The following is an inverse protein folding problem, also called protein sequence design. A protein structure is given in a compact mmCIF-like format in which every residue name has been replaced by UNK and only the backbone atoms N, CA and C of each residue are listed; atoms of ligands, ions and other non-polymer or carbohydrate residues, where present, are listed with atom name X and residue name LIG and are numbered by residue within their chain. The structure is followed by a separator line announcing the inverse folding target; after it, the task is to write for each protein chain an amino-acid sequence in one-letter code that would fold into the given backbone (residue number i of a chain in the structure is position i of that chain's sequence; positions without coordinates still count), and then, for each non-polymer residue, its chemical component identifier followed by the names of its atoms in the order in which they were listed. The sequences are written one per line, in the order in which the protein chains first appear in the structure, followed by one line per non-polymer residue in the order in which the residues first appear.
data_IF_241963595522
#
_entry.id   IF_241963595522
#
_cell.length_a   1.000
_cell.length_b   1.000
_cell.length_c   1.000
_cell.angle_alpha   90.00
_cell.angle_beta   90.00
_cell.angle_gamma   90.00
#
_symmetry.space_group_name_H-M   'P 1'
#
loop_
_entity.id
_entity.type
_entity.pdbx_description
1 polymer ?
#
# COMPACT_ATOMS: atom_id res chain seq x y z
N UNK A 1 2.32 8.77 14.74
CA UNK A 1 1.83 7.57 15.26
C UNK A 1 2.12 6.22 15.31
N UNK A 2 2.23 5.37 16.91
CA UNK A 2 2.72 4.34 17.11
C UNK A 2 2.20 3.32 16.29
N UNK A 3 2.44 2.14 16.36
CA UNK A 3 1.33 0.84 15.76
C UNK A 3 0.85 0.21 16.80
N UNK A 4 1.22 0.36 17.94
CA UNK A 4 0.44 0.20 19.47
C UNK A 4 -1.42 1.36 19.26
N UNK A 5 -0.75 2.07 18.80
CA UNK A 5 -1.74 3.60 19.00
C UNK A 5 -2.70 3.56 17.46
N UNK A 6 -2.33 3.12 16.40
CA UNK A 6 -3.18 2.86 15.34
C UNK A 6 -4.20 1.08 15.95
N UNK A 7 -3.25 0.28 16.68
CA UNK A 7 -4.28 -0.82 16.77
C UNK A 7 -5.43 -0.25 17.86
N UNK A 8 -5.24 0.56 18.80
CA UNK A 8 -6.45 1.09 19.87
C UNK A 8 -7.49 1.79 18.90
N UNK A 9 -7.16 2.57 17.80
CA UNK A 9 -7.91 3.18 17.06
C UNK A 9 -8.89 2.43 15.70
N UNK A 10 -8.39 1.31 15.83
CA UNK A 10 -8.78 0.18 14.72
C UNK A 10 -9.82 -0.33 15.85
N UNK A 11 -9.73 -1.10 17.07
CA UNK A 11 -10.46 -1.77 17.95
C UNK A 11 -10.77 -2.96 18.01
N UNK A 12 -12.04 -3.22 17.57
CA UNK A 12 -12.21 -4.72 17.95
C UNK A 12 -11.76 -5.38 16.69
N UNK A 13 -11.67 -4.98 15.57
CA UNK A 13 -10.85 -5.54 14.70
C UNK A 13 -9.80 -6.20 14.89
N UNK A 14 -8.83 -5.85 15.21
CA UNK A 14 -7.24 -6.06 16.03
C UNK A 14 -7.42 -6.27 17.68
N UNK A 15 -8.48 -6.51 18.47
CA UNK A 15 -8.45 -6.75 19.75
C UNK A 15 -7.43 -7.85 19.79
N UNK A 16 -6.52 -8.51 20.93
CA UNK A 16 -5.90 -9.50 21.01
C UNK A 16 -4.92 -9.36 19.50
N UNK A 17 -4.79 -8.67 18.35
CA UNK A 17 -3.88 -8.49 17.65
C UNK A 17 -2.06 -8.20 17.97
N UNK A 18 -1.25 -9.04 17.53
CA UNK A 18 0.06 -8.46 18.24
C UNK A 18 0.77 -8.40 17.22
N UNK A 19 1.74 -7.39 16.90
CA UNK A 19 2.77 -6.61 16.10
C UNK A 19 3.89 -8.11 16.28
N UNK A 20 3.95 -8.80 14.72
CA UNK A 20 5.34 -9.82 14.95
C UNK A 20 6.15 -9.28 14.51
N UNK A 21 6.33 -8.63 13.14
CA UNK A 21 7.56 -7.96 12.61
C UNK A 21 7.34 -6.80 11.85
N UNK A 22 8.00 -5.69 11.64
CA UNK A 22 7.92 -4.33 11.03
C UNK A 22 8.48 -5.02 9.42
N UNK A 23 7.92 -4.58 8.47
CA UNK A 23 8.09 -4.93 6.83
C UNK A 23 8.47 -3.97 6.23
N UNK A 24 9.80 -4.17 5.38
CA UNK A 24 10.41 -3.26 4.68
C UNK A 24 9.33 -2.73 4.04
N UNK A 25 9.36 -1.00 4.84
CA UNK A 25 8.73 -0.25 4.40
C UNK A 25 9.36 1.23 3.23
N UNK A 26 8.79 2.02 2.81
CA UNK A 26 9.16 2.99 1.55
C UNK A 26 9.10 4.30 2.55
N UNK A 27 9.55 5.26 1.95
CA UNK A 27 10.28 6.53 2.87
C UNK A 27 8.49 7.37 2.91
N UNK A 28 7.45 6.81 2.58
CA UNK A 28 6.40 7.09 2.93
C UNK A 28 5.27 6.65 4.10
N UNK A 29 5.84 5.20 4.69
CA UNK A 29 4.83 4.82 5.32
C UNK A 29 5.76 3.53 6.28
N UNK A 30 5.90 3.59 6.97
CA UNK A 30 5.81 2.19 7.79
C UNK A 30 4.96 0.72 7.77
N UNK A 31 5.34 -0.31 8.01
CA UNK A 31 4.52 -1.57 7.43
C UNK A 31 4.52 -2.53 8.34
N UNK A 32 3.34 -3.05 9.08
CA UNK A 32 3.98 -4.20 9.91
C UNK A 32 2.94 -5.46 9.99
N UNK A 33 3.35 -6.36 10.01
CA UNK A 33 2.61 -7.87 9.98
C UNK A 33 1.95 -7.93 11.57
N UNK A 34 0.73 -8.13 11.72
CA UNK A 34 -0.07 -8.37 12.36
C UNK A 34 -0.63 -9.71 12.73
N UNK A 35 -0.40 -10.08 13.92
CA UNK A 35 -0.95 -12.26 13.68
C UNK A 35 -2.40 -11.52 14.96
N UNK A 36 -3.04 -12.76 14.73
CA UNK A 36 -4.42 -13.02 15.85
C UNK A 36 -4.82 -14.55 15.69
N UNK A 37 -4.37 -15.63 16.27
CA UNK A 37 -4.58 -16.71 15.97
C UNK A 37 -4.47 -17.15 14.55
N UNK A 38 -5.44 -17.59 13.76
CA UNK A 38 -5.32 -18.10 12.20
C UNK A 38 -5.33 -16.34 11.48
N UNK A 39 -5.63 -15.30 11.55
CA UNK A 39 -5.69 -13.81 10.97
C UNK A 39 -4.34 -13.39 10.86
N UNK A 40 -4.20 -12.92 9.94
CA UNK A 40 -2.95 -12.08 9.53
C UNK A 40 -3.26 -10.60 9.07
N UNK A 41 -2.72 -9.76 9.26
CA UNK A 41 -2.79 -8.59 8.12
C UNK A 41 -1.58 -8.13 8.23
N UNK A 42 -1.68 -6.86 7.62
CA UNK A 42 -0.53 -5.88 7.41
C UNK A 42 -1.23 -4.30 7.51
N UNK A 43 -0.76 -3.78 8.97
CA UNK A 43 -0.85 -2.46 8.99
C UNK A 43 -0.01 -1.69 8.44
N UNK A 44 -0.32 -0.37 7.54
CA UNK A 44 0.67 0.61 7.05
C UNK A 44 -0.16 1.82 8.10
N UNK A 45 1.09 2.52 8.69
CA UNK A 45 0.76 4.24 8.77
C UNK A 45 1.76 4.70 7.92
N UNK A 46 0.92 6.09 7.59
CA UNK A 46 1.90 6.69 6.96
C UNK A 46 3.15 7.54 7.31
N UNK A 47 4.09 8.01 7.33
CA UNK A 47 5.20 8.81 7.24
C UNK A 47 4.55 10.44 7.06
N UNK A 48 5.02 11.09 8.04
CA UNK A 48 5.13 13.04 7.31
C UNK A 48 4.90 13.21 5.73
N UNK A 49 6.16 12.22 5.20
CA UNK A 49 6.21 12.27 3.53
C UNK A 49 4.92 11.88 2.82
N UNK A 50 4.34 11.13 3.48
CA UNK A 50 3.24 10.97 2.31
C UNK A 50 2.07 12.30 2.52
N UNK A 51 1.27 13.05 2.65
CA UNK A 51 1.00 14.06 2.95
C UNK A 51 1.76 15.27 2.27
N UNK A 52 3.48 15.32 2.16
CA UNK A 52 4.20 15.76 1.40
C UNK A 52 3.98 15.80 -0.40
N UNK A 53 3.99 14.23 -0.26
CA UNK A 53 4.11 13.55 -1.71
C UNK A 53 2.47 13.98 -2.26
N UNK A 54 1.37 14.45 -1.52
CA UNK A 54 0.38 14.58 -1.80
C UNK A 54 -0.52 13.08 -2.30
N UNK A 55 -0.16 11.92 -1.56
CA UNK A 55 -0.70 11.11 -2.16
C UNK A 55 -2.25 10.93 -1.64
N UNK A 56 -3.08 10.61 -2.15
CA UNK A 56 -4.56 10.21 -2.70
C UNK A 56 -4.78 9.15 -1.65
N UNK A 57 -4.95 9.06 -0.53
CA UNK A 57 -5.16 7.27 0.42
C UNK A 57 -6.66 7.60 -0.02
N UNK A 58 -7.60 8.25 -0.54
CA UNK A 58 -9.28 8.20 -0.83
C UNK A 58 -8.84 7.15 -2.18
N UNK A 59 -8.46 7.62 -3.17
CA UNK A 59 -8.18 7.45 -4.37
C UNK A 59 -7.72 5.80 -4.41
N UNK A 60 -6.55 5.61 -3.29
CA UNK A 60 -5.88 3.96 -2.59
C UNK A 60 -7.01 3.16 -2.32
N UNK A 61 -8.02 3.54 -1.52
CA UNK A 61 -8.78 2.71 -1.07
C UNK A 61 -10.17 1.96 -2.59
N UNK A 62 -10.54 3.08 -3.37
CA UNK A 62 -10.86 2.97 -4.19
C UNK A 62 -10.25 2.69 -5.16
N UNK A 63 -8.94 1.97 -5.18
CA UNK A 63 -8.56 1.28 -6.29
C UNK A 63 -8.67 -0.34 -5.56
N UNK A 64 -8.21 -0.31 -4.30
CA UNK A 64 -8.13 -1.52 -3.04
C UNK A 64 -9.67 -1.85 -3.66
N UNK A 65 -10.42 -1.49 -3.87
CA UNK A 65 -11.82 -1.98 -3.96
C UNK A 65 -12.53 -2.60 -5.03
N UNK A 66 -11.63 -2.45 -5.80
CA UNK A 66 -12.09 -2.59 -7.40
C UNK A 66 -11.19 -4.36 -7.61
N UNK A 67 -9.64 -4.32 -6.95
CA UNK A 67 -8.96 -5.13 -7.25
C UNK A 67 -8.93 -6.30 -6.64
N UNK A 68 -9.57 -6.29 -5.05
CA UNK A 68 -10.67 -7.38 -4.60
C UNK A 68 -11.76 -7.71 -5.01
N UNK A 69 -12.01 -8.98 -5.17
CA UNK A 69 -13.36 -9.02 -5.39
C UNK A 69 -13.66 -9.75 -4.14
N UNK A 70 -13.60 -11.46 -3.84
CA UNK A 70 -13.85 -12.08 -2.64
C UNK A 70 -12.43 -12.89 -2.19
N UNK A 71 -12.95 -14.10 -1.01
CA UNK A 71 -11.93 -14.64 -0.30
C UNK A 71 -11.65 -15.58 -1.15
N UNK A 72 -12.82 -16.42 -2.30
CA UNK A 72 -12.48 -17.93 -2.92
C UNK A 72 -11.94 -16.96 -4.36
N UNK A 73 -12.04 -15.86 -4.78
CA UNK A 73 -11.29 -15.50 -6.12
C UNK A 73 -10.25 -15.91 -6.45
N UNK A 74 -9.38 -16.87 -7.43
CA UNK A 74 -7.83 -16.27 -7.73
C UNK A 74 -7.93 -15.68 -8.75
N UNK A 75 -8.29 -14.40 -9.00
CA UNK A 75 -8.58 -13.27 -9.97
C UNK A 75 -8.06 -11.88 -8.77
N UNK A 76 -7.92 -12.66 -7.58
CA UNK A 76 -7.66 -10.77 -6.82
C UNK A 76 -5.83 -10.53 -7.31
N UNK A 77 -6.20 -9.12 -7.98
CA UNK A 77 -5.12 -8.62 -7.61
C UNK A 77 -4.53 -7.84 -6.53
N UNK A 78 -4.90 -7.60 -5.73
CA UNK A 78 -4.74 -7.13 -4.31
C UNK A 78 -5.16 -7.63 -3.31
N UNK A 79 -4.87 -7.03 -1.98
CA UNK A 79 -5.21 -6.97 -0.99
C UNK A 79 -6.39 -7.12 -0.40
N UNK A 80 -7.39 -7.73 0.22
CA UNK A 80 -8.84 -6.99 0.92
C UNK A 80 -8.20 -5.69 1.55
N UNK A 81 -8.98 -4.99 1.76
CA UNK A 81 -9.20 -3.68 2.54
C UNK A 81 -10.19 -4.22 3.90
N UNK A 82 -9.09 -3.94 5.31
CA UNK A 82 -10.40 -4.50 6.15
C UNK A 82 -10.62 -2.99 7.03
N UNK A 83 -9.67 -1.82 7.10
CA UNK A 83 -9.58 -1.20 7.18
C UNK A 83 -9.02 0.03 6.50
N UNK A 84 -9.56 1.59 6.46
CA UNK A 84 -8.46 2.48 6.42
C UNK A 84 -9.45 3.55 7.38
N UNK A 85 -8.01 4.86 7.70
CA UNK A 85 -8.36 6.00 8.16
C UNK A 85 -7.71 6.58 7.34
N UNK A 86 -8.43 7.79 6.79
CA UNK A 86 -7.47 8.48 5.70
C UNK A 86 -6.96 10.13 6.45
N UNK A 87 -7.60 10.01 7.42
CA UNK A 87 -7.36 11.20 8.16
C UNK A 87 -5.88 11.04 9.14
N UNK A 88 -6.42 10.07 9.87
CA UNK A 88 -4.75 9.19 10.78
C UNK A 88 -3.71 8.81 9.71
N UNK A 89 -4.22 8.37 8.54
CA UNK A 89 -3.09 7.54 8.08
C UNK A 89 -2.54 6.12 7.74
N UNK A 90 -3.82 5.57 8.41
CA UNK A 90 -3.89 4.14 8.65
C UNK A 90 -4.44 3.23 7.80
N UNK A 91 -4.16 2.21 7.08
CA UNK A 91 -4.36 1.14 6.46
C UNK A 91 -4.46 -0.27 7.10
N UNK A 92 -5.26 -0.98 6.90
CA UNK A 92 -5.55 -2.48 7.64
C UNK A 92 -5.70 -3.22 6.12
N UNK A 93 -5.12 -4.12 5.84
CA UNK A 93 -5.22 -5.01 4.82
C UNK A 93 -4.82 -6.52 4.93
N UNK A 94 -5.40 -7.70 4.76
CA UNK A 94 -4.99 -8.85 4.99
C UNK A 94 -3.94 -9.58 4.29
N UNK A 95 -3.19 -9.85 4.83
CA UNK A 95 -2.20 -10.98 4.38
C UNK A 95 -2.06 -11.54 3.42
N UNK A 96 -0.77 -11.33 2.49
CA UNK A 96 -1.40 -12.34 1.51
C UNK A 96 0.25 -13.31 1.28
N UNK A 97 -0.31 -14.51 1.83
CA UNK A 97 1.11 -15.48 1.93
C UNK A 97 2.16 -15.29 0.77
N UNK A 98 3.27 -15.39 0.86
CA UNK A 98 4.39 -15.69 0.08
C UNK A 98 5.55 -14.74 0.66
N UNK A 99 6.36 -14.72 -0.72
CA UNK A 99 7.63 -13.89 -0.35
C UNK A 99 7.66 -12.34 -1.60
N UNK A 100 8.29 -11.18 -1.11
CA UNK A 100 8.38 -10.54 -1.99
C UNK A 100 9.16 -10.58 -3.27
N UNK A 101 9.24 -10.62 -4.68
CA UNK A 101 10.10 -11.21 -5.81
C UNK A 101 11.19 -9.58 -5.08
N UNK A 102 12.79 -10.33 -5.72
CA UNK A 102 13.62 -9.54 -6.12
C UNK A 102 13.88 -9.56 -7.33
N UNK A 103 14.88 -8.58 -7.52
CA UNK A 103 15.63 -8.78 -9.09
C UNK A 103 16.02 -9.94 -9.37
N UNK A 104 16.10 -10.94 -8.59
CA UNK A 104 16.64 -11.87 -9.67
C UNK A 104 15.44 -13.07 -10.04
N UNK A 105 14.20 -12.83 -9.25
CA UNK A 105 12.89 -13.34 -9.81
C UNK A 105 12.65 -12.76 -11.46
N UNK A 106 13.02 -11.64 -11.63
CA UNK A 106 12.71 -11.01 -13.05
C UNK A 106 13.14 -11.87 -14.04
N UNK A 107 14.65 -12.60 -13.89
CA UNK A 107 15.24 -12.65 -14.99
C UNK A 107 14.88 -14.34 -15.48
N UNK A 108 13.81 -14.65 -14.66
CA UNK A 108 12.84 -16.12 -14.97
C UNK A 108 11.82 -15.50 -15.82
N UNK A 109 11.68 -16.21 -17.04
CA UNK A 109 10.81 -15.76 -18.18
C UNK A 109 9.07 -16.47 -17.99
N UNK A 110 9.05 -16.98 -16.94
CA UNK A 110 7.63 -17.76 -15.98
C UNK A 110 7.04 -16.80 -15.66
N UNK A 111 7.97 -16.14 -14.55
CA UNK A 111 7.79 -15.32 -13.50
C UNK A 111 7.17 -13.82 -14.42
N UNK A 112 8.10 -13.67 -15.64
CA UNK A 112 7.66 -12.24 -16.56
C UNK A 112 6.61 -12.69 -17.40
N UNK A 113 6.03 -13.63 -17.38
CA UNK A 113 5.12 -14.02 -17.66
C UNK A 113 3.73 -14.07 -16.95
N UNK A 114 3.94 -14.62 -16.00
CA UNK A 114 2.93 -13.99 -14.58
C UNK A 114 2.77 -12.72 -14.55
N UNK A 115 3.59 -11.75 -13.90
CA UNK A 115 3.57 -10.48 -14.42
C UNK A 115 2.20 -9.87 -15.31
N UNK A 116 2.73 -10.59 -16.77
CA UNK A 116 2.18 -9.66 -17.51
C UNK A 116 0.85 -10.26 -17.65
N UNK A 117 0.23 -11.14 -17.29
CA UNK A 117 -0.76 -11.36 -17.02
C UNK A 117 -1.52 -10.68 -15.69
N UNK A 118 -0.81 -10.66 -14.91
CA UNK A 118 -1.40 -9.97 -14.02
C UNK A 118 -1.82 -8.02 -14.58
N UNK A 119 -0.68 -7.78 -14.85
CA UNK A 119 -0.83 -6.22 -16.06
C UNK A 119 -2.25 -6.31 -16.87
N UNK A 120 -2.09 -7.41 -17.54
CA UNK A 120 -3.57 -7.31 -17.88
C UNK A 120 -4.84 -6.90 -17.54
N UNK A 121 -4.73 -7.85 -16.59
CA UNK A 121 -5.81 -7.91 -15.40
C UNK A 121 -6.55 -6.58 -15.32
N UNK A 122 -5.16 -6.40 -14.42
CA UNK A 122 -5.18 -5.12 -14.07
C UNK A 122 -5.53 -3.54 -14.72
N UNK A 123 -5.17 -3.72 -16.15
CA UNK A 123 -5.71 -2.85 -17.33
C UNK A 123 -7.07 -3.27 -17.64
N UNK A 124 -7.41 -4.27 -17.40
CA UNK A 124 -8.91 -4.35 -17.83
C UNK A 124 -9.75 -4.59 -16.81
N UNK A 125 -9.43 -3.72 -15.93
CA UNK A 125 -10.28 -3.32 -14.48
C UNK A 125 -11.37 -1.95 -15.19
N UNK A 126 -12.16 -1.72 -15.61
CA UNK A 126 -13.26 -0.33 -15.68
C UNK A 126 -13.46 0.07 -14.16
N UNK A 127 -12.20 0.83 -14.24
CA UNK A 127 -12.10 1.80 -12.69
C UNK A 127 -12.00 3.13 -13.09
N UNK A 128 -12.79 4.17 -12.42
CA UNK A 128 -13.00 5.10 -12.13
C UNK A 128 -11.28 6.15 -11.91
N UNK A 129 -10.11 5.42 -12.09
CA UNK A 129 -8.72 6.11 -11.38
C UNK A 129 -8.61 7.50 -12.62
N UNK A 130 -8.73 8.96 -12.10
CA UNK A 130 -8.87 9.60 -12.77
C UNK A 130 -7.45 9.59 -13.28
N UNK A 131 -7.27 10.53 -14.86
CA UNK A 131 -5.99 10.11 -15.07
C UNK A 131 -4.93 10.78 -14.66
N UNK A 132 -3.61 9.89 -14.66
CA UNK A 132 -2.36 10.27 -14.16
C UNK A 132 -1.75 11.68 -14.64
N UNK A 133 -2.00 12.55 -14.20
CA UNK A 133 -1.28 13.45 -14.72
C UNK A 133 0.32 13.90 -14.96
N UNK A 134 0.87 13.25 -15.95
CA UNK A 134 2.33 13.33 -15.52
C UNK A 134 3.05 14.56 -15.35
N UNK A 135 2.16 15.55 -16.16
CA UNK A 135 3.40 17.09 -16.72
C UNK A 135 2.53 17.54 -15.21
N UNK A 136 1.59 17.66 -14.72
CA UNK A 136 1.65 18.03 -13.34
C UNK A 136 2.60 17.68 -12.17
N UNK A 137 2.48 16.40 -12.24
CA UNK A 137 3.44 14.99 -11.17
C UNK A 137 5.37 15.69 -11.60
N UNK A 138 5.87 15.92 -12.22
CA UNK A 138 6.55 16.75 -12.99
C UNK A 138 7.31 18.04 -12.78
N UNK A 139 6.09 18.73 -12.68
CA UNK A 139 6.13 19.87 -12.58
C UNK A 139 6.33 20.10 -10.52
N UNK A 140 5.63 20.05 -10.36
CA UNK A 140 5.76 19.41 -8.68
C UNK A 140 6.67 19.14 -8.57
N UNK A 141 7.61 18.31 -8.95
CA UNK A 141 9.09 17.45 -8.47
C UNK A 141 9.89 18.78 -8.89
N UNK A 142 9.60 19.35 -10.13
CA UNK A 142 10.63 20.25 -10.56
C UNK A 142 10.76 21.61 -10.17
N UNK A 143 9.34 21.79 -9.62
CA UNK A 143 9.51 22.95 -8.55
C UNK A 143 9.89 22.96 -7.10
N UNK A 144 9.99 21.51 -6.63
CA UNK A 144 10.63 21.49 -5.38
C UNK A 144 12.36 21.42 -5.34
N UNK A 145 12.87 20.87 -6.71
CA UNK A 145 14.47 21.16 -6.51
C UNK A 145 14.82 22.04 -6.47
N UNK A 146 16.09 22.04 -5.74
CA UNK A 146 16.66 23.74 -5.10
C UNK A 146 15.63 24.19 -4.10
N UNK A 147 14.77 23.93 -3.64
CA UNK A 147 14.06 24.66 -1.88
C UNK A 147 14.65 23.94 -0.99
N UNK A 148 14.49 24.49 0.09
CA UNK A 148 14.54 23.90 1.52
C UNK A 148 14.06 23.07 1.76
N UNK A 149 12.58 22.85 1.04
CA UNK A 149 11.59 21.53 0.79
C UNK A 149 11.92 20.04 0.05
N UNK A 150 13.25 20.90 -0.63
CA UNK A 150 13.76 19.77 -1.03
C UNK A 150 15.05 18.86 0.14
N UNK A 151 16.19 20.10 -0.16
CA UNK A 151 16.67 19.59 0.97
C UNK A 151 15.98 18.67 2.17
N UNK A 152 15.40 18.72 2.71
CA UNK A 152 14.62 18.16 3.98
C UNK A 152 13.77 16.79 3.78
N UNK A 153 13.99 16.05 2.28
CA UNK A 153 13.25 15.28 1.97
C UNK A 153 14.33 13.92 1.56
N UNK A 154 15.82 14.91 1.66
CA UNK A 154 17.22 13.60 1.07
C UNK A 154 17.60 13.40 2.26
N UNK A 155 17.44 13.60 3.78
CA UNK A 155 17.30 13.40 5.33
C UNK A 155 16.45 12.35 5.63
#
# INVERSE_FOLDING_TARGET
MTPEQALLEIGDLTDGARIVKELAGGPASDSYLLERAEYRWVLRIDKPLAGRLGLDRAAEAFVLAHVYRDDASEDNIGPRLEYLDVDSGIQLTRYLPGRAWTSADLHDEHNLSRIGSLLRQLHAIDAPAGPLNLRDKTGRYAGMIGTAEAASRAT
#
